data_IF_796819478769
#
_entry.id   IF_796819478769
#
_cell.length_a   1.000
_cell.length_b   1.000
_cell.length_c   1.000
_cell.angle_alpha   90.00
_cell.angle_beta   90.00
_cell.angle_gamma   90.00
#
_symmetry.space_group_name_H-M   'P 1'
#
loop_
_entity.id
_entity.type
_entity.pdbx_description
1 polymer ?
#
# COMPACT_ATOMS: atom_id res chain seq x y z
N UNK A 1 -16.23 -8.85 12.08
CA UNK A 1 -15.15 -9.68 11.93
C UNK A 1 -13.95 -8.18 11.31
N UNK A 2 -12.64 -8.01 11.97
CA UNK A 2 -12.16 -7.49 11.36
C UNK A 2 -10.88 -7.64 10.40
N UNK A 3 -11.75 -6.80 9.14
CA UNK A 3 -10.70 -7.84 7.51
C UNK A 3 -9.20 -6.84 7.85
N UNK A 4 -8.25 -7.65 7.20
CA UNK A 4 -6.57 -7.09 7.73
C UNK A 4 -7.03 -6.40 6.82
N UNK A 5 -5.89 -5.65 7.14
CA UNK A 5 -5.54 -4.11 5.67
C UNK A 5 -4.22 -4.51 5.63
N UNK A 6 -3.86 -4.45 4.00
CA UNK A 6 -3.10 -5.50 3.53
C UNK A 6 -2.57 -3.63 2.35
N UNK A 7 -1.07 -3.09 3.08
CA UNK A 7 -0.66 -1.92 1.63
C UNK A 7 0.62 -2.59 1.69
N UNK A 8 0.51 -1.78 0.05
CA UNK A 8 1.99 -2.48 -1.02
C UNK A 8 2.26 -1.06 -1.60
N UNK A 9 3.49 -1.02 -1.85
CA UNK A 9 4.28 -0.01 -2.95
C UNK A 9 4.73 -0.70 -3.46
N UNK A 10 4.12 -0.99 -4.90
CA UNK A 10 5.17 -1.32 -6.58
C UNK A 10 5.42 -0.64 -6.91
N UNK A 11 6.36 -0.62 -7.10
CA UNK A 11 7.43 -0.17 -8.28
C UNK A 11 7.26 -0.53 -9.40
N UNK A 12 8.29 -0.67 -10.50
CA UNK A 12 8.28 -0.53 -12.26
C UNK A 12 7.78 -2.56 -12.26
N UNK A 13 8.57 -3.30 -11.73
CA UNK A 13 9.09 -4.74 -11.54
C UNK A 13 9.00 -5.45 -10.19
N UNK A 14 8.83 -4.34 -8.71
CA UNK A 14 9.21 -5.74 -7.47
C UNK A 14 8.19 -4.76 -6.59
N UNK A 15 7.89 -4.92 -5.59
CA UNK A 15 7.68 -4.64 -4.40
C UNK A 15 8.64 -3.62 -3.83
N UNK A 16 8.36 -2.21 -3.34
CA UNK A 16 9.27 -1.49 -2.83
C UNK A 16 9.21 -1.08 -1.17
N UNK A 17 7.75 -1.84 -0.82
CA UNK A 17 7.10 -1.86 0.42
C UNK A 17 5.89 -2.15 0.92
N UNK A 18 6.09 -3.23 2.03
CA UNK A 18 4.53 -3.41 2.51
C UNK A 18 4.50 -3.99 4.04
N UNK A 19 3.27 -3.48 4.12
CA UNK A 19 2.97 -3.36 5.16
C UNK A 19 1.36 -4.29 5.53
N UNK A 20 1.27 -5.14 6.31
CA UNK A 20 -0.46 -5.71 7.29
C UNK A 20 -0.92 -4.96 7.95
N UNK A 21 -1.16 -4.67 8.17
CA UNK A 21 -1.99 -3.87 9.90
C UNK A 21 -3.35 -4.65 10.03
N UNK A 22 -2.53 -4.79 11.11
CA UNK A 22 -3.89 -6.07 12.03
C UNK A 22 -4.90 -5.33 12.89
N UNK A 23 -6.37 -4.82 12.71
CA UNK A 23 -6.88 -4.41 13.23
C UNK A 23 -7.52 -5.41 14.56
N UNK A 24 -6.60 -6.11 14.96
CA UNK A 24 -6.84 -7.20 16.30
C UNK A 24 -5.61 -7.35 17.28
N UNK A 25 -5.44 -6.30 17.80
CA UNK A 25 -4.44 -7.07 19.11
C UNK A 25 -4.13 -8.27 19.41
N UNK A 26 -3.52 -9.02 19.42
CA UNK A 26 -2.98 -10.11 19.85
C UNK A 26 -3.65 -11.17 20.41
N UNK A 27 -3.61 -12.08 19.70
CA UNK A 27 -4.56 -13.43 20.33
C UNK A 27 -4.06 -14.84 19.17
N UNK A 28 -2.53 -15.16 19.90
CA UNK A 28 -1.75 -16.15 18.99
C UNK A 28 -2.68 -17.33 18.73
N UNK A 29 -2.73 -17.48 17.38
CA UNK A 29 -3.19 -18.44 16.40
C UNK A 29 -2.32 -18.52 15.13
N UNK A 30 -1.08 -19.22 15.11
CA UNK A 30 0.54 -19.28 14.37
C UNK A 30 -0.01 -19.87 13.15
N UNK A 31 -1.28 -20.60 12.86
CA UNK A 31 -1.39 -21.53 11.66
C UNK A 31 -2.69 -20.91 10.61
N UNK A 32 -3.50 -20.46 10.99
CA UNK A 32 -4.92 -19.48 9.70
C UNK A 32 -3.81 -18.32 9.43
N UNK A 33 -3.31 -17.40 10.19
CA UNK A 33 -3.00 -16.63 9.56
C UNK A 33 -1.92 -15.99 8.38
N UNK A 34 -0.97 -17.12 8.07
CA UNK A 34 -0.39 -17.48 7.09
C UNK A 34 -1.11 -17.68 6.16
N UNK A 35 -2.54 -18.14 5.91
CA UNK A 35 -3.59 -19.14 4.61
C UNK A 35 -4.22 -17.68 4.21
N UNK A 36 -4.47 -16.97 5.22
CA UNK A 36 -5.36 -15.42 4.92
C UNK A 36 -4.26 -14.47 4.12
N UNK A 37 -3.03 -14.42 4.84
CA UNK A 37 -2.06 -13.48 4.29
C UNK A 37 -1.69 -13.96 2.61
N UNK A 38 -1.30 -15.18 2.74
CA UNK A 38 -0.73 -15.07 1.06
C UNK A 38 -2.46 -15.14 0.12
N UNK A 39 -3.28 -15.28 0.78
CA UNK A 39 -4.82 -15.24 -0.09
C UNK A 39 -4.40 -13.40 -0.23
N UNK A 40 -4.28 -12.66 0.55
CA UNK A 40 -4.44 -11.36 -0.06
C UNK A 40 -3.59 -10.94 -0.40
N UNK A 41 -2.32 -11.64 -0.65
CA UNK A 41 -0.93 -10.94 -1.66
C UNK A 41 -1.62 -11.82 -2.83
N UNK A 42 -2.48 -12.75 -2.82
CA UNK A 42 -2.67 -13.18 -4.39
C UNK A 42 -4.00 -12.42 -4.74
N UNK A 43 -4.90 -11.73 -4.32
CA UNK A 43 -5.56 -10.66 -4.91
C UNK A 43 -4.87 -9.58 -5.00
N UNK A 44 -4.10 -8.98 -4.20
CA UNK A 44 -2.82 -8.02 -4.79
C UNK A 44 -2.71 -8.08 -6.16
N UNK A 45 -1.79 -9.31 -5.85
CA UNK A 45 -1.16 -9.07 -7.74
C UNK A 45 -1.71 -9.64 -8.49
N UNK A 46 -3.39 -10.36 -8.57
CA UNK A 46 -3.96 -10.29 -9.46
C UNK A 46 -4.44 -9.11 -9.95
N UNK A 47 -4.80 -7.77 -9.04
CA UNK A 47 -5.83 -6.48 -9.06
C UNK A 47 -4.84 -5.86 -9.72
N UNK A 48 -2.91 -6.10 -10.26
CA UNK A 48 -2.00 -5.85 -10.45
C UNK A 48 -2.59 -4.81 -11.92
N UNK A 49 -2.93 -6.21 -12.98
CA UNK A 49 -3.20 -6.67 -14.42
C UNK A 49 -4.37 -5.33 -14.34
N UNK A 50 -5.36 -4.79 -13.36
CA UNK A 50 -6.49 -4.25 -13.65
C UNK A 50 -6.33 -2.43 -13.24
N UNK A 51 -5.03 -2.27 -12.39
CA UNK A 51 -4.68 -1.13 -12.45
C UNK A 51 -4.22 -0.83 -13.55
N UNK A 52 -3.01 -1.73 -13.83
CA UNK A 52 -2.66 -1.32 -15.44
C UNK A 52 -3.27 -0.78 -16.36
N UNK A 53 -4.68 -1.68 -16.70
CA UNK A 53 -5.46 -1.47 -17.89
C UNK A 53 -6.42 -0.34 -17.37
N UNK A 54 -6.92 -0.24 -15.69
CA UNK A 54 -7.17 1.42 -15.23
C UNK A 54 -6.22 2.44 -15.99
N UNK A 55 -5.24 2.46 -15.56
CA UNK A 55 -3.95 3.50 -15.47
C UNK A 55 -4.16 3.77 -17.41
N UNK A 56 -4.65 3.35 -18.31
CA UNK A 56 -4.84 3.65 -19.87
C UNK A 56 -6.44 4.62 -20.04
N UNK A 57 -7.11 4.15 -18.80
CA UNK A 57 -8.77 5.08 -19.04
C UNK A 57 -8.71 6.18 -18.80
N UNK A 58 -7.61 6.75 -17.51
CA UNK A 58 -7.78 7.44 -17.10
C UNK A 58 -6.72 8.43 -16.52
N UNK A 59 -6.52 9.62 -16.51
CA UNK A 59 -5.60 10.70 -16.08
C UNK A 59 -5.32 10.65 -14.40
N UNK A 60 -6.16 10.24 -13.67
CA UNK A 60 -6.34 10.59 -12.24
C UNK A 60 -5.21 9.44 -11.56
N UNK A 61 -4.63 10.31 -10.72
CA UNK A 61 -3.82 9.58 -9.65
C UNK A 61 -4.71 8.60 -8.63
N UNK A 62 -5.53 8.64 -8.59
CA UNK A 62 -6.56 7.77 -7.68
C UNK A 62 -7.66 7.29 -8.69
N UNK A 63 -7.21 5.88 -9.13
CA UNK A 63 -8.01 4.86 -9.54
C UNK A 63 -9.57 4.53 -8.67
N UNK A 64 -9.56 4.95 -7.27
CA UNK A 64 -10.06 4.50 -6.38
C UNK A 64 -10.37 2.91 -6.27
N UNK A 65 -11.50 1.94 -6.10
CA UNK A 65 -11.61 0.41 -6.24
C UNK A 65 -11.18 -0.08 -7.50
N UNK A 66 -10.19 -1.02 -7.72
CA UNK A 66 -10.18 -1.15 -9.12
C UNK A 66 -10.79 -2.45 -9.20
N UNK A 67 -10.78 -3.31 -7.91
CA UNK A 67 -11.01 -5.05 -7.93
C UNK A 67 -11.74 -4.80 -6.06
N UNK A 68 -12.60 -5.69 -6.03
CA UNK A 68 -13.16 -6.50 -5.32
C UNK A 68 -13.16 -8.09 -5.30
N UNK A 69 -13.14 -8.46 -4.36
CA UNK A 69 -13.10 -9.70 -4.09
C UNK A 69 -13.46 -10.10 -2.58
N UNK A 70 -14.83 -11.20 -2.81
CA UNK A 70 -15.53 -10.97 -1.50
C UNK A 70 -15.80 -10.33 -0.67
N UNK A 71 -15.43 -9.69 0.61
CA UNK A 71 -15.87 -8.67 0.93
C UNK A 71 -14.59 -7.51 1.30
N UNK A 72 -13.56 -7.74 0.41
CA UNK A 72 -12.08 -7.13 0.11
C UNK A 72 -12.24 -5.86 -0.78
N UNK A 73 -11.91 -4.79 -0.87
CA UNK A 73 -11.47 -3.57 -2.39
C UNK A 73 -9.97 -3.83 -2.08
N UNK A 74 -9.38 -3.58 -3.48
CA UNK A 74 -8.24 -3.22 -3.93
C UNK A 74 -8.41 -1.40 -4.30
N UNK A 75 -7.96 -1.00 -3.42
CA UNK A 75 -7.99 0.78 -3.50
C UNK A 75 -6.51 1.00 -4.18
N UNK A 76 -6.14 1.30 -5.44
CA UNK A 76 -5.12 2.19 -5.89
C UNK A 76 -4.66 3.64 -6.58
N UNK A 77 -3.56 4.00 -6.07
CA UNK A 77 -2.91 5.38 -6.14
C UNK A 77 -1.83 5.29 -7.30
N UNK A 78 -1.99 5.73 -8.49
CA UNK A 78 -1.20 5.75 -9.73
C UNK A 78 -0.26 7.25 -9.83
N UNK A 79 1.46 6.86 -9.10
CA UNK A 79 2.05 8.46 -9.27
C UNK A 79 2.62 8.45 -10.72
N UNK A 80 3.02 9.71 -11.14
CA UNK A 80 3.68 9.82 -12.44
C UNK A 80 4.38 9.26 -12.90
N UNK A 81 5.57 8.80 -12.04
CA UNK A 81 6.33 7.96 -11.82
C UNK A 81 5.88 6.14 -12.27
N UNK A 82 5.09 5.89 -12.59
CA UNK A 82 4.06 4.56 -12.63
C UNK A 82 4.84 3.97 -11.46
N UNK A 83 4.94 4.42 -10.20
CA UNK A 83 4.77 3.85 -9.10
C UNK A 83 3.07 3.01 -8.94
N UNK A 84 2.87 2.68 -8.31
CA UNK A 84 1.47 1.81 -7.80
C UNK A 84 1.39 1.84 -5.98
N UNK A 85 0.39 2.47 -5.48
CA UNK A 85 0.39 2.23 -3.79
C UNK A 85 -1.30 1.64 -3.82
N UNK A 86 -0.79 0.41 -3.45
CA UNK A 86 -2.40 -0.54 -3.41
C UNK A 86 -2.82 -0.68 -1.89
N UNK A 87 -3.92 -0.45 -1.73
CA UNK A 87 -4.46 -0.68 -0.70
C UNK A 87 -5.79 -2.01 -0.46
N UNK A 88 -5.69 -3.58 -0.01
CA UNK A 88 -6.39 -3.73 0.53
C UNK A 88 -7.41 -3.68 1.54
N UNK A 89 -8.19 -3.51 2.04
CA UNK A 89 -9.31 -3.03 2.99
C UNK A 89 -10.85 -4.07 2.51
N UNK A 90 -11.57 -3.75 3.98
CA UNK A 90 -12.40 -4.49 3.46
C UNK A 90 -13.59 -3.31 4.11
N UNK A 91 -13.85 -2.31 2.70
CA UNK A 91 -15.17 -1.57 2.42
C UNK A 91 -14.68 -0.28 3.29
N UNK A 92 -13.73 0.16 3.98
CA UNK A 92 -13.11 1.26 4.13
C UNK A 92 -14.15 2.76 3.25
N UNK A 93 -14.86 3.89 3.84
CA UNK A 93 -14.81 4.59 3.17
C UNK A 93 -13.94 5.81 2.03
N UNK A 94 -14.10 5.66 0.61
CA UNK A 94 -13.43 6.67 0.43
C UNK A 94 -12.32 7.26 0.17
N UNK A 95 -13.28 8.68 1.11
CA UNK A 95 -12.50 9.44 1.37
C UNK A 95 -11.31 9.49 2.22
N UNK A 96 -11.95 8.76 3.14
CA UNK A 96 -10.36 7.80 4.06
C UNK A 96 -9.64 7.65 3.48
N UNK A 97 -9.47 6.51 2.72
CA UNK A 97 -8.79 6.15 1.85
C UNK A 97 -7.88 7.05 0.83
N UNK A 98 -8.90 7.79 -0.14
CA UNK A 98 -7.92 8.77 -0.45
C UNK A 98 -6.94 9.85 -0.01
N UNK A 99 -7.46 10.01 1.23
CA UNK A 99 -6.77 11.00 2.45
C UNK A 99 -5.87 9.91 2.65
N UNK A 100 -5.65 9.00 2.87
CA UNK A 100 -4.72 8.34 3.01
C UNK A 100 -3.39 8.01 2.09
N UNK A 101 -3.62 7.78 1.20
CA UNK A 101 -2.88 7.93 -0.18
C UNK A 101 -2.01 9.04 -0.57
N UNK A 102 -2.93 10.19 -0.43
CA UNK A 102 -2.30 11.20 -0.44
C UNK A 102 -1.60 11.72 0.64
N UNK A 103 -1.32 11.55 1.88
CA UNK A 103 -0.63 11.94 2.77
C UNK A 103 0.84 10.41 2.68
N UNK A 104 0.31 9.45 2.66
CA UNK A 104 1.81 8.63 2.15
C UNK A 104 2.57 8.76 0.70
N UNK A 105 1.77 9.69 -0.03
CA UNK A 105 2.50 9.99 -1.33
C UNK A 105 3.37 11.47 -0.61
N UNK A 106 2.92 12.53 0.03
CA UNK A 106 3.59 13.08 0.31
C UNK A 106 4.88 13.03 0.94
N UNK A 107 4.83 11.51 2.06
CA UNK A 107 5.67 11.18 2.43
C UNK A 107 6.87 10.36 1.47
N UNK A 108 6.52 9.81 0.62
CA UNK A 108 7.01 9.08 -0.34
C UNK A 108 8.14 10.10 -1.11
N UNK A 109 7.37 10.92 -1.63
CA UNK A 109 8.11 12.07 -2.34
C UNK A 109 9.08 12.51 -1.33
N UNK A 110 9.04 13.27 -0.45
CA UNK A 110 10.00 13.75 0.96
C UNK A 110 11.14 12.59 1.12
N UNK A 111 10.96 11.60 0.84
CA UNK A 111 11.79 10.58 0.99
C UNK A 111 12.60 10.09 -0.11
N UNK A 112 12.18 10.28 -1.43
CA UNK A 112 13.05 10.12 -3.12
C UNK A 112 13.47 11.58 -2.87
N UNK A 113 12.81 12.30 -2.57
CA UNK A 113 13.91 13.57 -2.46
C UNK A 113 15.17 13.85 -1.53
N UNK A 114 15.20 12.98 -0.48
CA UNK A 114 15.91 12.92 0.63
C UNK A 114 16.99 12.00 -0.28
N UNK A 115 17.06 10.60 -0.71
CA UNK A 115 17.08 10.18 -1.36
C UNK A 115 18.25 10.40 -2.63
N UNK A 116 17.73 11.45 -3.25
CA UNK A 116 18.01 12.04 -4.09
C UNK A 116 19.11 13.27 -3.92
N UNK A 117 19.14 13.76 -2.84
CA UNK A 117 20.17 14.30 -1.77
C UNK A 117 21.08 13.42 -1.47
N UNK A 118 20.87 12.50 -1.00
CA UNK A 118 21.72 11.59 0.05
C UNK A 118 22.29 10.81 -0.76
N UNK A 119 22.55 10.28 -2.27
CA UNK A 119 22.98 9.47 -3.12
C UNK A 119 24.02 9.27 -3.21
N UNK A 120 24.74 10.24 -2.49
CA UNK A 120 26.10 10.52 -2.17
C UNK A 120 26.35 9.99 -1.02
N UNK A 121 26.01 9.50 -0.04
CA UNK A 121 25.85 9.26 1.37
C UNK A 121 25.27 8.27 1.20
N UNK A 122 25.67 6.61 1.67
CA UNK A 122 25.27 5.55 1.62
C UNK A 122 23.75 5.20 1.68
N UNK A 123 23.17 3.85 0.77
CA UNK A 123 21.96 3.93 0.60
C UNK A 123 20.78 2.90 1.76
N UNK A 124 21.36 2.51 2.87
CA UNK A 124 21.41 1.56 3.80
C UNK A 124 20.19 2.14 5.04
N UNK A 125 20.52 3.64 5.31
CA UNK A 125 19.25 4.16 6.62
C UNK A 125 18.61 4.58 5.68
N UNK A 126 17.85 5.17 4.63
CA UNK A 126 17.40 5.41 3.98
C UNK A 126 15.91 4.59 3.65
N UNK A 127 16.37 3.18 3.67
CA UNK A 127 15.18 2.10 3.64
C UNK A 127 14.74 1.93 4.95
N UNK A 128 15.37 1.92 6.19
CA UNK A 128 15.24 2.06 7.29
C UNK A 128 14.33 2.91 8.04
N UNK A 129 14.68 4.08 7.42
CA UNK A 129 13.47 5.25 7.64
C UNK A 129 12.45 5.36 6.60
N UNK A 130 12.77 4.67 5.51
CA UNK A 130 10.97 4.96 5.05
C UNK A 130 10.07 3.51 5.68
N UNK A 131 10.86 2.51 6.21
CA UNK A 131 9.93 1.25 7.07
C UNK A 131 9.67 1.93 7.94
N UNK A 132 10.03 2.55 8.92
CA UNK A 132 9.97 3.06 10.06
C UNK A 132 8.93 4.02 10.05
N UNK A 133 8.84 5.16 9.13
CA UNK A 133 7.66 6.03 8.93
C UNK A 133 6.42 5.67 8.57
N UNK A 134 6.87 4.81 7.29
CA UNK A 134 5.68 5.10 6.59
C UNK A 134 4.99 3.55 7.85
N UNK A 135 5.33 2.67 8.28
CA UNK A 135 4.89 1.87 8.90
C UNK A 135 4.15 2.50 9.98
N UNK A 136 4.73 3.56 11.03
CA UNK A 136 3.76 4.05 12.03
C UNK A 136 3.15 5.03 11.46
N UNK A 137 3.32 5.61 10.07
CA UNK A 137 1.94 6.62 9.97
C UNK A 137 0.69 5.63 9.40
N UNK A 138 1.15 4.30 8.75
CA UNK A 138 -0.03 3.43 8.11
C UNK A 138 -0.90 3.02 9.45
N UNK A 139 -0.13 2.75 10.76
CA UNK A 139 -0.84 1.87 11.85
C UNK A 139 -1.66 3.45 12.47
N UNK A 140 -1.05 4.53 12.48
CA UNK A 140 -1.99 5.77 12.78
C UNK A 140 -2.95 6.08 12.10
N UNK A 141 -3.24 6.16 10.97
CA UNK A 141 -3.86 6.76 10.36
C UNK A 141 -5.19 5.89 9.79
N UNK A 142 -4.87 4.76 9.45
CA UNK A 142 -6.06 3.70 9.23
C UNK A 142 -7.30 3.12 10.17
N UNK A 143 -6.76 3.58 11.51
CA UNK A 143 -7.56 3.67 12.27
C UNK A 143 -8.98 5.07 12.85
#
# INVERSE_FOLDING_TARGET
MSTPVLFVIVGKNEPLFEAEIDTTSASGSTGQNDLSTRQNYFVLHSALDLVEKSAWTTNNMYLRVVDKVNHQQVSTFLTAANVKFMLLHGGKGEEVVKNFFNEVYGYYVKVCCVCYLCALFDNTYIMLYMHRTMYTYASFHIY
#
